data_IF_463949422376
#
_entry.id   IF_463949422376
#
_cell.length_a   1.000
_cell.length_b   1.000
_cell.length_c   1.000
_cell.angle_alpha   90.00
_cell.angle_beta   90.00
_cell.angle_gamma   90.00
#
_symmetry.space_group_name_H-M   'P 1'
#
loop_
_entity.id
_entity.type
_entity.pdbx_description
1 polymer ?
#
# COMPACT_ATOMS: atom_id res chain seq x y z
N UNK A 1 20.88 17.20 33.87
CA UNK A 1 22.72 16.41 33.69
C UNK A 1 22.70 16.66 32.03
N UNK A 2 23.92 16.88 31.46
CA UNK A 2 24.64 17.42 30.05
C UNK A 2 25.75 16.03 30.33
N UNK A 3 25.55 15.09 29.33
CA UNK A 3 26.32 14.32 28.74
C UNK A 3 27.83 14.57 27.73
N UNK A 4 28.54 14.79 27.47
CA UNK A 4 29.50 14.97 26.71
C UNK A 4 29.79 13.18 25.97
N UNK A 5 29.82 13.61 24.72
CA UNK A 5 29.78 12.55 23.84
C UNK A 5 30.95 12.45 22.53
N UNK A 6 31.36 11.60 22.16
CA UNK A 6 32.23 12.01 21.00
C UNK A 6 31.41 12.44 19.17
N UNK A 7 31.91 13.16 19.03
CA UNK A 7 30.93 13.69 17.85
C UNK A 7 31.52 12.62 16.62
N UNK A 8 32.14 11.68 16.41
CA UNK A 8 32.69 10.18 15.91
C UNK A 8 31.04 9.32 16.08
N UNK A 9 30.68 9.69 17.57
CA UNK A 9 29.31 8.82 17.71
C UNK A 9 28.39 8.98 16.72
N UNK A 10 27.60 9.89 16.68
CA UNK A 10 26.93 10.94 16.28
C UNK A 10 27.09 10.98 14.39
N UNK A 11 28.37 10.52 13.92
CA UNK A 11 28.51 10.84 12.64
C UNK A 11 28.03 9.39 11.73
N UNK A 12 28.92 8.58 12.61
CA UNK A 12 29.07 7.49 12.26
C UNK A 12 27.84 6.43 12.58
N UNK A 13 26.58 7.14 13.18
CA UNK A 13 25.68 6.06 13.89
C UNK A 13 25.91 4.98 14.53
N UNK A 14 26.63 4.93 15.81
CA UNK A 14 27.05 3.72 16.49
C UNK A 14 25.59 3.40 17.07
N UNK A 15 25.35 3.89 17.81
CA UNK A 15 24.18 3.70 18.52
C UNK A 15 22.76 3.89 18.16
N UNK A 16 22.88 3.94 16.55
CA UNK A 16 21.21 4.05 15.92
C UNK A 16 20.86 2.96 15.83
N UNK A 17 19.38 2.97 16.61
CA UNK A 17 18.29 1.39 16.37
C UNK A 17 17.55 1.34 15.48
N UNK A 18 17.24 0.54 14.39
CA UNK A 18 15.81 0.80 13.87
C UNK A 18 14.80 -0.41 14.36
N UNK A 19 13.63 0.23 14.56
CA UNK A 19 12.80 -0.66 15.03
C UNK A 19 11.20 -1.13 13.90
N UNK A 20 11.33 -1.46 13.79
CA UNK A 20 9.76 -2.25 12.79
C UNK A 20 9.32 -2.84 13.74
N UNK A 21 7.81 -2.46 14.11
CA UNK A 21 6.72 -3.05 14.28
C UNK A 21 5.72 -2.88 13.30
N UNK A 22 5.03 -4.34 13.17
CA UNK A 22 3.91 -5.21 13.02
C UNK A 22 2.14 -4.90 13.40
N UNK A 23 1.28 -4.62 12.19
CA UNK A 23 0.58 -4.05 12.46
C UNK A 23 -1.03 -4.96 11.61
N UNK A 24 -1.60 -5.60 11.84
CA UNK A 24 -2.69 -6.43 11.65
C UNK A 24 -4.09 -6.61 12.19
N UNK A 25 -4.94 -6.40 10.65
CA UNK A 25 -5.89 -7.06 11.14
C UNK A 25 -6.53 -7.73 10.54
N UNK A 26 -7.88 -8.21 10.88
CA UNK A 26 -8.40 -9.64 10.23
C UNK A 26 -9.94 -8.73 10.22
N UNK A 27 -10.51 -9.34 8.79
CA UNK A 27 -11.67 -8.94 8.11
C UNK A 27 -12.84 -10.41 8.45
N UNK A 28 -13.74 -10.46 8.84
CA UNK A 28 -14.67 -11.27 9.26
C UNK A 28 -16.01 -11.16 8.47
N UNK A 29 -16.69 -12.77 8.43
CA UNK A 29 -18.58 -12.28 8.08
C UNK A 29 -18.84 -12.11 9.04
N UNK A 30 -19.87 -11.55 9.84
CA UNK A 30 -20.68 -11.44 11.36
C UNK A 30 -21.83 -11.70 10.31
N UNK A 31 -22.29 -11.78 11.30
CA UNK A 31 -24.28 -12.29 11.03
C UNK A 31 -25.01 -11.08 10.58
N UNK A 32 -24.24 -9.78 10.81
CA UNK A 32 -25.10 -8.43 10.42
C UNK A 32 -24.41 -8.19 8.69
N UNK A 33 -23.38 -8.51 8.27
CA UNK A 33 -23.07 -8.24 7.13
C UNK A 33 -21.44 -8.60 7.11
N UNK A 34 -21.00 -8.29 5.95
CA UNK A 34 -19.87 -8.71 6.00
C UNK A 34 -18.68 -7.32 6.28
N UNK A 35 -17.72 -7.38 7.09
CA UNK A 35 -16.71 -6.14 7.44
C UNK A 35 -16.05 -5.61 5.84
N UNK A 36 -15.26 -4.60 6.30
CA UNK A 36 -15.02 -4.40 4.68
C UNK A 36 -13.37 -3.65 5.07
N UNK A 37 -12.71 -3.42 4.30
CA UNK A 37 -11.75 -2.95 4.36
C UNK A 37 -11.69 -1.41 3.08
N UNK A 38 -11.84 -0.29 3.55
CA UNK A 38 -12.13 0.63 2.86
C UNK A 38 -11.70 2.21 3.42
N UNK A 39 -11.45 3.28 2.66
CA UNK A 39 -10.98 4.72 2.86
C UNK A 39 -11.97 5.25 3.46
N UNK A 40 -13.38 4.97 2.84
CA UNK A 40 -14.65 5.84 2.82
C UNK A 40 -14.95 5.10 4.77
N UNK A 41 -14.61 5.84 5.80
CA UNK A 41 -15.12 5.39 6.33
C UNK A 41 -16.16 6.75 7.47
N UNK A 42 -17.08 6.39 8.05
CA UNK A 42 -18.05 7.63 8.36
C UNK A 42 -17.61 8.14 10.15
N UNK A 43 -17.51 9.58 9.63
CA UNK A 43 -17.31 10.30 10.70
C UNK A 43 -15.76 10.42 11.17
N UNK A 44 -15.13 10.20 10.09
CA UNK A 44 -14.11 10.63 9.63
C UNK A 44 -13.39 11.69 8.88
N UNK A 45 -12.58 12.56 8.87
CA UNK A 45 -12.36 13.46 7.90
C UNK A 45 -11.46 13.36 6.83
N UNK A 46 -11.77 13.99 5.58
CA UNK A 46 -10.73 13.41 4.33
C UNK A 46 -9.32 13.30 4.65
N UNK A 47 -8.63 14.56 5.22
CA UNK A 47 -7.57 14.63 5.80
C UNK A 47 -7.65 13.50 6.56
N UNK A 48 -7.74 12.91 7.03
CA UNK A 48 -7.07 11.55 8.06
C UNK A 48 -7.19 10.66 6.99
N UNK A 49 -8.12 10.38 5.83
CA UNK A 49 -8.27 8.88 5.22
C UNK A 49 -7.00 9.19 4.05
N UNK A 50 -6.70 10.59 4.17
CA UNK A 50 -5.57 11.13 2.27
C UNK A 50 -4.70 9.99 2.20
N UNK A 51 -3.56 9.70 3.40
CA UNK A 51 -2.75 8.58 3.27
C UNK A 51 -3.18 6.42 2.72
N UNK A 52 -4.72 6.75 2.99
CA UNK A 52 -5.15 5.74 2.64
C UNK A 52 -5.21 5.48 1.49
N UNK A 53 -5.17 4.05 0.83
CA UNK A 53 -5.18 3.65 -0.61
C UNK A 53 -6.83 3.12 -0.86
N UNK A 54 -7.06 2.74 -2.05
CA UNK A 54 -8.26 2.35 -2.23
C UNK A 54 -9.00 1.01 -1.18
N UNK A 55 -8.01 -0.14 -0.93
CA UNK A 55 -8.26 -1.14 -0.17
C UNK A 55 -8.20 -0.49 1.82
N UNK A 56 -8.43 0.95 1.63
CA UNK A 56 -8.04 1.27 3.18
C UNK A 56 -6.69 0.97 4.02
N UNK A 57 -5.62 0.84 3.22
CA UNK A 57 -3.92 0.46 3.92
C UNK A 57 -3.51 1.63 3.42
N UNK A 58 -2.70 2.23 4.93
CA UNK A 58 -1.70 3.40 4.53
C UNK A 58 -0.93 3.05 3.29
N UNK A 59 -0.62 3.80 2.77
CA UNK A 59 0.39 4.04 1.30
C UNK A 59 1.61 3.91 2.43
N UNK A 60 2.86 3.11 1.26
CA UNK A 60 4.38 2.51 1.42
C UNK A 60 5.20 4.44 1.28
N UNK A 61 5.75 4.76 2.17
CA UNK A 61 6.35 5.99 2.66
C UNK A 61 5.68 6.57 3.43
N UNK A 62 4.35 6.46 3.63
CA UNK A 62 3.64 7.43 4.33
C UNK A 62 4.29 7.61 5.83
N UNK A 63 4.57 9.28 6.25
CA UNK A 63 4.33 9.45 7.28
C UNK A 63 3.56 8.53 8.44
N UNK A 64 3.71 8.00 9.44
CA UNK A 64 2.75 8.07 10.79
C UNK A 64 2.76 8.46 12.01
N UNK A 65 1.83 9.23 12.40
CA UNK A 65 1.76 9.94 13.99
C UNK A 65 0.46 9.04 14.70
N UNK A 66 0.84 9.55 15.72
CA UNK A 66 -0.16 8.74 16.95
C UNK A 66 -2.00 9.28 16.62
N UNK A 67 -2.21 8.03 16.74
CA UNK A 67 -4.29 8.21 16.13
C UNK A 67 -4.46 8.59 14.82
N UNK A 68 -3.26 8.14 13.75
CA UNK A 68 -3.53 8.03 12.41
C UNK A 68 -4.11 6.99 12.38
N UNK A 69 -5.10 6.86 10.90
CA UNK A 69 -5.36 5.76 10.35
C UNK A 69 -4.17 4.77 10.12
N UNK A 70 -3.80 3.34 10.24
CA UNK A 70 -2.82 2.67 9.03
C UNK A 70 -3.97 2.15 8.70
N UNK A 71 -5.12 0.89 9.25
CA UNK A 71 -5.83 0.63 8.24
C UNK A 71 -7.50 0.81 8.66
N UNK A 72 -8.27 1.17 7.71
CA UNK A 72 -9.05 1.45 7.54
C UNK A 72 -10.67 0.60 7.83
N UNK A 73 -11.36 0.19 8.55
CA UNK A 73 -12.29 -0.59 8.31
C UNK A 73 -13.53 -0.64 8.68
N UNK A 74 -14.44 -0.96 8.21
CA UNK A 74 -16.17 -0.75 8.72
C UNK A 74 -16.73 -1.95 9.19
N UNK A 75 -17.73 -2.00 10.17
CA UNK A 75 -18.02 -3.27 10.84
C UNK A 75 -19.73 -2.92 10.87
N UNK A 76 -20.77 -3.72 9.93
CA UNK A 76 -21.80 -3.74 9.72
C UNK A 76 -22.81 -3.55 11.34
N UNK A 77 -23.63 -2.65 11.04
CA UNK A 77 -24.79 -2.16 12.53
C UNK A 77 -25.84 -2.73 12.32
N UNK A 78 -26.09 -3.81 13.02
CA UNK A 78 -27.43 -4.41 13.49
C UNK A 78 -28.66 -3.16 13.47
N UNK A 79 -29.99 -3.70 12.60
CA UNK A 79 -30.75 -2.95 12.29
C UNK A 79 -31.48 -2.60 13.78
N UNK A 80 -31.15 -1.40 13.88
CA UNK A 80 -32.10 -1.05 15.36
C UNK A 80 -32.97 0.32 14.44
N UNK A 81 -33.62 0.85 15.41
CA UNK A 81 -34.59 2.04 14.75
C UNK A 81 -33.71 3.54 15.51
N UNK A 82 -33.43 4.24 14.23
CA UNK A 82 -32.51 5.12 14.29
C UNK A 82 -32.59 6.35 15.59
N UNK A 83 -31.76 6.45 15.95
CA UNK A 83 -31.74 7.40 16.76
C UNK A 83 -32.26 8.75 16.55
N UNK A 84 -33.07 9.88 17.03
CA UNK A 84 -33.01 11.31 16.41
C UNK A 84 -31.56 11.52 15.86
N UNK A 85 -30.54 11.25 16.39
CA UNK A 85 -28.63 11.82 16.46
C UNK A 85 -28.48 11.07 15.38
N UNK A 86 -28.62 9.38 14.87
CA UNK A 86 -28.74 8.87 14.23
C UNK A 86 -28.83 9.51 12.58
N UNK A 87 -30.61 9.95 12.84
CA UNK A 87 -31.17 10.40 11.52
C UNK A 87 -30.31 11.40 11.03
N UNK A 88 -30.49 12.65 12.00
CA UNK A 88 -29.20 13.88 11.66
C UNK A 88 -28.01 13.55 11.23
N UNK A 89 -26.98 12.83 11.75
CA UNK A 89 -25.84 12.33 10.95
C UNK A 89 -26.12 11.64 9.38
N UNK A 90 -27.08 10.50 9.05
CA UNK A 90 -27.42 10.24 7.62
C UNK A 90 -27.73 11.46 7.11
N UNK A 91 -28.37 12.64 7.38
CA UNK A 91 -28.95 13.74 6.23
C UNK A 91 -27.07 14.28 6.17
N UNK A 92 -26.33 14.64 7.27
CA UNK A 92 -25.42 15.19 6.70
C UNK A 92 -24.54 14.58 6.25
N UNK A 93 -23.94 12.97 6.40
CA UNK A 93 -22.78 12.59 5.67
C UNK A 93 -23.36 11.51 4.98
N UNK A 94 -24.48 11.00 4.70
CA UNK A 94 -25.21 10.12 4.00
C UNK A 94 -25.26 8.73 4.64
N UNK A 95 -26.78 8.06 3.84
CA UNK A 95 -27.00 6.74 4.15
C UNK A 95 -25.79 5.75 4.82
N UNK A 96 -24.59 5.59 4.58
CA UNK A 96 -23.92 4.83 5.01
C UNK A 96 -23.16 5.12 6.67
N UNK A 97 -23.38 6.54 6.87
CA UNK A 97 -22.59 7.26 8.34
C UNK A 97 -24.07 6.47 9.50
N UNK A 98 -24.91 5.95 9.18
CA UNK A 98 -25.80 4.98 10.16
C UNK A 98 -25.70 3.44 10.39
N UNK A 99 -25.38 2.91 9.00
CA UNK A 99 -25.37 1.65 8.83
C UNK A 99 -24.59 0.83 9.08
N UNK A 100 -22.86 1.15 9.30
CA UNK A 100 -21.93 0.93 9.77
C UNK A 100 -20.85 1.88 11.02
N UNK A 101 -20.15 0.94 11.17
CA UNK A 101 -19.20 1.42 12.71
C UNK A 101 -17.71 1.50 12.33
N UNK A 102 -17.00 2.57 12.71
CA UNK A 102 -15.83 2.42 12.24
C UNK A 102 -14.90 1.61 13.36
N UNK A 103 -14.48 0.62 12.90
CA UNK A 103 -13.37 -0.62 13.38
C UNK A 103 -11.97 -0.52 12.67
N UNK A 104 -11.38 0.82 12.26
CA UNK A 104 -10.32 0.75 11.73
C UNK A 104 -8.95 0.80 12.82
N UNK A 105 -7.85 0.28 12.57
CA UNK A 105 -6.50 -0.03 13.34
C UNK A 105 -6.15 1.55 13.17
N UNK A 106 -6.41 1.92 14.40
CA UNK A 106 -5.15 3.74 14.61
C UNK A 106 -3.84 3.08 15.01
N UNK A 107 -3.18 4.17 15.27
CA UNK A 107 -1.54 3.91 15.79
C UNK A 107 -1.95 4.56 16.56
N UNK A 108 -0.81 3.50 17.77
CA UNK A 108 -1.17 3.86 19.26
C UNK A 108 -0.07 5.17 19.63
N UNK A 109 -0.64 6.07 20.71
CA UNK A 109 0.17 6.96 21.00
C UNK A 109 1.64 6.81 20.81
N UNK A 110 2.31 5.80 21.13
CA UNK A 110 3.69 5.75 20.96
C UNK A 110 4.24 5.68 19.70
N UNK A 111 3.54 5.55 18.24
CA UNK A 111 3.99 5.51 17.07
C UNK A 111 4.08 6.60 16.69
N UNK A 112 5.29 6.40 15.70
CA UNK A 112 5.95 7.69 15.24
C UNK A 112 7.15 7.02 14.32
N UNK A 113 7.14 7.11 12.76
CA UNK A 113 7.38 6.36 11.86
C UNK A 113 7.22 6.75 10.40
N UNK A 114 7.80 5.75 9.50
CA UNK A 114 7.54 5.24 8.20
C UNK A 114 6.42 4.25 7.93
N UNK A 115 5.93 3.97 7.01
CA UNK A 115 5.47 2.73 6.53
C UNK A 115 6.54 2.44 5.78
N UNK A 116 7.13 1.46 6.08
CA UNK A 116 8.10 0.36 4.91
C UNK A 116 7.59 -0.47 3.89
N UNK A 117 6.61 -1.51 4.62
CA UNK A 117 5.84 -2.43 3.61
C UNK A 117 4.26 -2.54 4.24
N UNK A 118 3.45 -2.96 3.42
CA UNK A 118 2.24 -3.21 3.38
C UNK A 118 1.76 -4.53 2.48
N UNK A 119 1.01 -5.29 3.56
CA UNK A 119 0.50 -6.99 2.87
C UNK A 119 -1.03 -7.30 2.72
N UNK A 120 -1.74 -7.27 2.04
CA UNK A 120 -2.83 -7.35 1.74
C UNK A 120 -3.21 -9.29 1.63
N UNK A 121 -4.13 -9.70 2.35
CA UNK A 121 -4.49 -11.44 2.27
C UNK A 121 -5.55 -11.25 1.83
N UNK A 122 -6.33 -12.11 0.73
CA UNK A 122 -7.55 -12.37 0.09
C UNK A 122 -7.65 -13.60 0.05
N UNK A 123 -8.83 -14.20 1.14
CA UNK A 123 -9.29 -15.10 0.33
C UNK A 123 -9.99 -15.46 -0.63
N UNK A 124 -9.32 -16.32 -1.62
CA UNK A 124 -10.44 -16.60 -3.10
C UNK A 124 -11.19 -17.15 -2.82
N UNK A 125 -12.55 -16.97 -3.47
CA UNK A 125 -13.91 -17.62 -3.52
C UNK A 125 -13.46 -18.76 -4.72
N UNK A 126 -13.66 -20.31 -4.06
CA UNK A 126 -14.26 -21.27 -5.00
C UNK A 126 -14.97 -21.26 -5.88
N UNK A 127 -15.59 -20.18 -6.15
CA UNK A 127 -16.67 -19.97 -7.87
C UNK A 127 -16.17 -20.02 -9.08
N UNK A 128 -16.47 -20.93 -9.85
CA UNK A 128 -16.09 -21.35 -11.01
C UNK A 128 -15.61 -20.13 -12.01
N UNK A 129 -17.08 -19.62 -11.86
CA UNK A 129 -17.31 -18.03 -12.63
C UNK A 129 -16.30 -17.13 -12.26
N UNK A 130 -15.85 -16.59 -11.29
CA UNK A 130 -14.81 -15.72 -10.57
C UNK A 130 -13.75 -16.15 -11.16
N UNK A 131 -13.06 -17.27 -11.20
CA UNK A 131 -12.00 -17.81 -11.43
C UNK A 131 -11.77 -17.61 -13.19
N UNK A 132 -12.92 -17.77 -13.81
CA UNK A 132 -12.73 -17.51 -14.95
C UNK A 132 -12.65 -16.10 -15.55
N UNK A 133 -13.47 -15.09 -14.97
CA UNK A 133 -13.26 -13.83 -14.70
C UNK A 133 -11.86 -13.07 -14.43
N UNK A 134 -11.19 -13.66 -12.92
CA UNK A 134 -9.79 -13.64 -12.87
C UNK A 134 -8.97 -14.00 -13.63
N UNK A 135 -8.93 -15.16 -14.77
CA UNK A 135 -8.18 -15.38 -15.35
C UNK A 135 -7.83 -14.32 -16.65
N UNK A 136 -8.93 -13.93 -17.25
CA UNK A 136 -9.52 -12.86 -18.62
C UNK A 136 -8.48 -11.63 -17.82
N UNK A 137 -8.87 -10.93 -16.73
CA UNK A 137 -8.48 -9.95 -15.87
C UNK A 137 -6.73 -9.95 -15.32
N UNK A 138 -6.60 -11.13 -15.14
CA UNK A 138 -5.02 -11.34 -15.27
C UNK A 138 -3.83 -11.26 -16.22
N UNK A 139 -5.16 -11.95 -17.61
CA UNK A 139 -4.05 -11.82 -18.71
C UNK A 139 -4.15 -10.13 -19.50
N UNK A 140 -5.25 -9.64 -19.04
CA UNK A 140 -5.65 -8.17 -19.46
C UNK A 140 -4.70 -6.94 -18.80
N UNK A 141 -4.09 -7.72 -17.46
CA UNK A 141 -3.07 -7.50 -16.99
C UNK A 141 -1.71 -7.58 -17.33
N UNK A 142 -1.34 -8.25 -17.43
CA UNK A 142 -0.03 -9.14 -17.83
C UNK A 142 0.05 -8.58 -19.48
N UNK A 143 -0.73 -8.02 -20.16
CA UNK A 143 -0.68 -7.46 -21.51
C UNK A 143 -0.34 -6.42 -21.39
N UNK A 144 -1.13 -5.24 -20.42
CA UNK A 144 -0.87 -3.96 -19.91
C UNK A 144 0.76 -3.61 -19.69
N UNK A 145 1.35 -4.68 -19.03
CA UNK A 145 2.62 -4.44 -18.14
C UNK A 145 3.48 -4.63 -19.23
N UNK A 146 3.23 -5.64 -20.24
CA UNK A 146 4.41 -6.01 -20.85
C UNK A 146 4.49 -5.15 -22.28
N UNK A 147 3.88 -4.51 -22.54
CA UNK A 147 3.72 -3.39 -23.36
C UNK A 147 4.23 -1.96 -22.58
N UNK A 148 4.37 -1.98 -21.42
CA UNK A 148 5.38 -0.85 -20.51
C UNK A 148 6.50 -1.72 -20.64
N UNK A 149 7.24 -2.47 -20.31
CA UNK A 149 8.33 -2.81 -20.00
C UNK A 149 8.63 -3.13 -21.82
N UNK A 150 7.86 -3.68 -22.79
CA UNK A 150 8.87 -3.34 -23.46
C UNK A 150 8.94 -1.63 -24.50
N UNK A 151 8.50 -0.83 -24.15
CA UNK A 151 8.55 0.74 -23.82
C UNK A 151 9.89 1.35 -23.35
N UNK A 152 10.13 0.59 -22.25
CA UNK A 152 11.23 0.86 -21.56
C UNK A 152 12.29 0.36 -21.56
N UNK A 153 12.07 -1.44 -22.38
CA UNK A 153 13.16 -1.68 -23.27
C UNK A 153 13.91 -0.68 -24.68
N UNK A 154 12.95 -0.40 -25.42
CA UNK A 154 13.03 0.52 -26.42
C UNK A 154 14.07 1.86 -26.53
N UNK A 155 13.39 2.44 -25.10
CA UNK A 155 14.30 3.76 -24.82
C UNK A 155 15.32 3.35 -24.16
N UNK A 156 15.38 2.22 -23.33
CA UNK A 156 17.21 1.42 -22.89
C UNK A 156 17.75 1.23 -23.92
N UNK A 157 17.53 0.75 -24.94
CA UNK A 157 18.34 0.77 -26.41
C UNK A 157 18.86 1.86 -26.66
N UNK A 158 17.80 2.99 -27.24
CA UNK A 158 17.82 4.04 -27.74
C UNK A 158 18.85 4.70 -26.98
N UNK A 159 19.19 5.19 -25.90
CA UNK A 159 19.48 5.63 -24.75
C UNK A 159 21.38 4.84 -24.81
N UNK A 160 20.99 3.27 -24.57
CA UNK A 160 22.55 2.34 -24.75
C UNK A 160 23.12 2.90 -26.40
N UNK A 161 22.35 3.33 -27.08
CA UNK A 161 22.49 3.35 -28.44
C UNK A 161 23.53 4.58 -29.04
N UNK A 162 22.95 5.45 -28.43
CA UNK A 162 23.18 7.17 -28.17
C UNK A 162 24.82 7.32 -27.65
N UNK A 163 25.10 6.28 -26.85
CA UNK A 163 26.42 6.17 -26.13
C UNK A 163 27.34 5.59 -26.76
N UNK A 164 26.61 4.52 -27.32
CA UNK A 164 28.30 3.22 -27.92
C UNK A 164 27.75 4.08 -29.44
N UNK A 165 27.54 4.45 -29.72
CA UNK A 165 27.83 5.16 -31.26
C UNK A 165 28.53 5.50 -31.38
N UNK A 166 29.73 5.17 -32.41
CA UNK A 166 30.86 6.05 -32.97
C UNK A 166 32.20 5.56 -31.87
N UNK A 167 31.74 4.65 -30.55
CA UNK A 167 32.91 4.11 -30.02
C UNK A 167 33.24 3.19 -30.56
N UNK A 168 34.66 2.47 -30.18
CA UNK A 168 35.39 1.81 -31.01
C UNK A 168 34.93 0.83 -29.34
N UNK A 169 34.41 -0.43 -29.83
CA UNK A 169 34.32 -1.45 -29.04
C UNK A 169 35.11 -2.87 -28.71
N UNK A 170 35.61 -3.03 -28.01
CA UNK A 170 36.09 -4.11 -27.58
C UNK A 170 35.85 -5.48 -27.49
N UNK A 171 34.83 -6.05 -27.88
CA UNK A 171 33.82 -7.04 -27.68
C UNK A 171 32.98 -6.96 -27.13
N UNK A 172 31.62 -7.33 -27.00
CA UNK A 172 30.62 -7.82 -26.18
C UNK A 172 30.94 -9.33 -25.87
N UNK A 173 31.13 -9.49 -24.22
CA UNK A 173 30.42 -10.83 -23.64
C UNK A 173 29.61 -10.62 -22.40
N UNK A 174 29.15 -11.77 -22.74
CA UNK A 174 27.93 -12.70 -21.31
C UNK A 174 28.27 -12.62 -20.09
N UNK A 175 27.53 -12.86 -19.30
CA UNK A 175 27.81 -13.22 -17.71
C UNK A 175 28.92 -13.91 -17.74
N UNK A 176 28.87 -15.09 -18.52
CA UNK A 176 29.43 -16.47 -18.52
C UNK A 176 31.07 -16.20 -19.06
N UNK A 177 31.13 -14.76 -19.65
CA UNK A 177 32.96 -14.59 -19.99
C UNK A 177 32.39 -14.74 -21.74
N UNK A 178 31.59 -15.69 -22.20
CA UNK A 178 31.76 -16.23 -23.58
C UNK A 178 31.71 -14.56 -24.67
N UNK A 179 32.20 -14.70 -25.69
CA UNK A 179 32.03 -13.50 -26.53
C UNK A 179 31.03 -13.50 -27.49
N UNK A 180 30.24 -12.62 -27.60
CA UNK A 180 28.50 -12.43 -28.47
C UNK A 180 29.19 -12.04 -29.91
N UNK A 181 29.97 -10.83 -29.40
CA UNK A 181 30.32 -10.10 -30.34
C UNK A 181 31.86 -9.65 -30.69
N UNK A 182 32.61 -9.93 -31.78
CA UNK A 182 34.13 -10.02 -31.64
C UNK A 182 34.01 -8.44 -31.61
N UNK A 183 35.55 -7.78 -32.06
CA UNK A 183 36.00 -6.52 -31.79
C UNK A 183 35.52 -5.78 -33.38
#
# INVERSE_FOLDING_TARGET
DAIVISEKVVRDDIFTSIHVDEYAIDVRDTKLGNEELTDDIPNVSEEATKELDENGMIRIGADVNPGDILIGKITPKGESDPTPEEKLLRAIFGDKAGDVKDASLKAPPSLNGIVIDKKLFVRSFKDKRRRSQDKVDLELIENKYDKILDDHRLKLVEKLSSVVNGKTCQGVFNDLGEEILPK
#
